data_IF_280609621394
#
_entry.id   IF_280609621394
#
_cell.length_a   1.000
_cell.length_b   1.000
_cell.length_c   1.000
_cell.angle_alpha   90.00
_cell.angle_beta   90.00
_cell.angle_gamma   90.00
#
_symmetry.space_group_name_H-M   'P 1'
#
loop_
_entity.id
_entity.type
_entity.pdbx_description
1 polymer ?
#
# COMPACT_ATOMS: atom_id res chain seq x y z
N UNK A 1 17.31 -14.96 25.26
CA UNK A 1 15.97 -16.19 24.68
C UNK A 1 17.04 -17.03 23.83
N UNK A 2 17.89 -16.99 23.70
CA UNK A 2 18.86 -17.52 22.40
C UNK A 2 19.05 -19.09 23.17
N UNK A 3 19.09 -19.41 24.15
CA UNK A 3 18.96 -20.58 24.83
C UNK A 3 17.94 -21.60 24.66
N UNK A 4 16.65 -20.88 24.80
CA UNK A 4 15.48 -21.62 24.82
C UNK A 4 14.98 -22.05 23.06
N UNK A 5 15.92 -21.67 22.30
CA UNK A 5 16.09 -21.71 20.85
C UNK A 5 17.37 -22.51 20.58
N UNK A 6 18.28 -22.49 21.24
CA UNK A 6 19.04 -23.07 20.80
C UNK A 6 19.38 -24.66 20.22
N UNK A 7 19.32 -25.10 19.39
CA UNK A 7 18.85 -26.80 19.21
C UNK A 7 19.78 -27.70 19.70
N UNK A 8 21.14 -27.13 19.99
CA UNK A 8 22.26 -28.33 20.87
C UNK A 8 21.82 -27.80 22.03
N UNK A 9 21.58 -27.16 22.59
CA UNK A 9 21.10 -27.52 24.24
C UNK A 9 19.88 -28.28 24.25
N UNK A 10 19.04 -27.95 23.13
CA UNK A 10 17.60 -28.54 23.71
C UNK A 10 17.89 -30.27 22.96
N UNK A 11 19.29 -30.54 22.72
CA UNK A 11 19.38 -32.01 22.06
C UNK A 11 20.11 -32.66 23.21
N UNK A 12 20.82 -31.64 24.59
CA UNK A 12 21.94 -32.41 25.08
C UNK A 12 20.91 -32.44 27.19
N UNK A 13 20.26 -31.63 26.96
CA UNK A 13 19.44 -31.01 28.51
C UNK A 13 17.80 -31.21 28.10
N UNK A 14 17.27 -31.62 29.40
CA UNK A 14 15.87 -31.51 29.53
C UNK A 14 15.57 -29.49 30.03
N UNK A 15 15.04 -28.97 29.78
CA UNK A 15 15.56 -27.68 29.63
C UNK A 15 13.48 -27.20 30.42
N UNK A 16 14.27 -26.66 31.86
CA UNK A 16 13.27 -27.03 32.69
C UNK A 16 13.30 -25.03 33.25
N UNK A 17 12.21 -24.39 33.21
CA UNK A 17 11.98 -22.88 33.44
C UNK A 17 11.55 -23.24 35.35
N UNK A 18 12.30 -22.22 35.81
CA UNK A 18 12.23 -22.07 37.22
C UNK A 18 12.11 -20.41 37.87
N UNK A 19 10.61 -19.98 37.70
CA UNK A 19 10.53 -18.62 38.44
C UNK A 19 10.18 -19.00 39.67
N UNK A 20 10.89 -19.45 40.42
CA UNK A 20 11.10 -19.04 41.78
C UNK A 20 11.55 -17.60 42.56
N UNK A 21 12.84 -17.41 41.74
CA UNK A 21 12.99 -15.88 41.87
C UNK A 21 13.12 -15.12 40.93
N UNK A 22 13.44 -13.64 41.32
CA UNK A 22 13.26 -12.69 40.22
C UNK A 22 12.12 -11.61 40.59
N UNK A 23 12.68 -10.37 39.57
CA UNK A 23 11.79 -9.65 39.49
C UNK A 23 9.93 -10.22 39.29
N UNK A 24 9.31 -9.18 40.28
CA UNK A 24 7.16 -9.61 40.14
C UNK A 24 7.19 -9.76 39.12
N UNK A 25 7.49 -8.69 38.31
CA UNK A 25 6.78 -7.98 36.87
C UNK A 25 7.41 -9.30 36.01
N UNK A 26 8.71 -10.14 35.95
CA UNK A 26 9.09 -11.19 35.08
C UNK A 26 8.77 -12.00 35.17
N UNK A 27 8.05 -12.77 36.30
CA UNK A 27 7.72 -14.31 36.92
C UNK A 27 6.90 -14.31 35.83
N UNK A 28 5.22 -13.85 36.08
CA UNK A 28 4.48 -13.67 35.18
C UNK A 28 5.01 -14.21 33.78
N UNK A 29 5.99 -12.98 33.14
CA UNK A 29 6.16 -13.23 31.86
C UNK A 29 7.15 -14.44 31.43
N UNK A 30 7.71 -14.89 32.17
CA UNK A 30 8.57 -15.68 31.57
C UNK A 30 7.76 -17.87 32.44
N UNK A 31 6.49 -17.16 32.99
CA UNK A 31 6.41 -18.40 32.97
C UNK A 31 4.89 -18.55 31.80
N UNK A 32 4.55 -17.51 31.50
CA UNK A 32 3.68 -17.39 29.64
C UNK A 32 4.76 -17.74 28.63
N UNK A 33 6.06 -17.48 28.72
CA UNK A 33 7.07 -17.93 27.94
C UNK A 33 7.27 -19.50 27.91
N UNK A 34 7.32 -20.22 29.09
CA UNK A 34 7.30 -21.61 29.38
C UNK A 34 6.27 -22.21 28.59
N UNK A 35 5.17 -21.68 28.63
CA UNK A 35 4.22 -22.34 28.39
C UNK A 35 3.39 -22.17 26.64
N UNK A 36 4.40 -21.00 26.09
CA UNK A 36 4.14 -20.77 24.89
C UNK A 36 5.25 -21.79 24.26
N UNK A 37 6.68 -21.97 24.83
CA UNK A 37 7.80 -22.75 23.91
C UNK A 37 7.11 -24.43 24.27
N UNK A 38 6.43 -24.74 25.03
CA UNK A 38 5.86 -26.17 25.33
C UNK A 38 6.75 -26.75 26.48
N UNK A 39 7.54 -25.51 27.28
CA UNK A 39 8.49 -26.16 28.00
C UNK A 39 8.04 -26.06 30.18
N UNK A 40 8.42 -27.49 30.69
CA UNK A 40 7.75 -27.23 32.05
C UNK A 40 8.27 -26.63 32.65
N UNK A 41 7.59 -25.48 33.22
CA UNK A 41 7.98 -24.43 34.24
C UNK A 41 7.56 -24.88 36.10
N UNK A 42 8.43 -24.84 36.83
CA UNK A 42 8.27 -25.29 37.87
C UNK A 42 8.86 -24.30 38.96
N UNK A 43 8.46 -24.14 40.30
CA UNK A 43 8.04 -23.16 41.38
C UNK A 43 8.22 -23.53 42.63
N UNK A 44 9.31 -23.02 43.49
CA UNK A 44 9.45 -23.41 44.59
C UNK A 44 8.99 -22.22 45.87
N UNK A 45 7.92 -22.46 46.21
CA UNK A 45 7.13 -21.58 47.72
C UNK A 45 8.08 -21.51 48.57
N UNK A 46 8.41 -20.19 48.99
CA UNK A 46 9.51 -19.91 49.63
C UNK A 46 9.46 -20.84 51.41
N UNK A 47 8.25 -21.06 51.58
CA UNK A 47 8.45 -21.72 53.28
C UNK A 47 7.50 -23.15 52.86
N UNK A 48 8.10 -23.44 51.84
CA UNK A 48 7.72 -25.08 51.49
C UNK A 48 9.28 -25.75 50.88
N UNK A 49 9.26 -27.06 51.44
CA UNK A 49 10.78 -27.80 50.82
C UNK A 49 10.05 -28.24 49.91
N UNK A 50 8.96 -28.31 49.01
CA UNK A 50 8.40 -28.67 47.81
C UNK A 50 8.28 -28.07 46.23
N UNK A 51 8.68 -28.58 45.67
CA UNK A 51 8.62 -28.52 44.15
C UNK A 51 7.39 -28.36 43.09
N UNK A 52 7.12 -27.43 43.26
CA UNK A 52 5.66 -27.02 42.50
C UNK A 52 5.69 -27.22 40.98
N UNK A 53 5.07 -28.61 40.05
CA UNK A 53 5.02 -28.46 39.29
C UNK A 53 3.85 -27.32 38.16
N UNK A 54 4.21 -25.90 37.77
CA UNK A 54 3.26 -25.02 36.82
C UNK A 54 2.79 -26.01 35.81
N UNK A 55 1.64 -26.76 35.86
CA UNK A 55 0.74 -27.04 35.09
C UNK A 55 0.61 -26.33 33.74
N UNK A 56 0.32 -26.60 32.57
CA UNK A 56 0.36 -25.48 31.49
C UNK A 56 -1.19 -25.30 31.52
N UNK A 57 -1.42 -23.52 31.49
CA UNK A 57 -2.79 -23.47 31.46
C UNK A 57 -3.63 -23.99 30.23
N UNK A 58 -4.67 -24.33 30.36
CA UNK A 58 -5.35 -24.82 29.11
C UNK A 58 -6.16 -23.22 28.38
N UNK A 59 -5.36 -22.79 27.99
CA UNK A 59 -5.87 -21.22 26.33
C UNK A 59 -4.90 -21.56 25.70
N UNK A 60 -4.89 -21.44 24.69
CA UNK A 60 -4.46 -21.31 23.37
C UNK A 60 -4.27 -19.96 22.46
N UNK A 61 -2.96 -19.42 22.34
CA UNK A 61 -2.96 -18.14 21.83
C UNK A 61 -3.90 -18.27 20.69
N UNK A 62 -4.68 -16.99 20.29
CA UNK A 62 -5.59 -16.49 19.39
C UNK A 62 -5.02 -15.96 18.26
N UNK A 63 -4.56 -17.27 17.28
CA UNK A 63 -3.39 -17.78 16.16
C UNK A 63 -4.22 -16.52 15.07
N UNK A 64 -5.75 -16.50 14.95
CA UNK A 64 -6.76 -15.54 14.38
C UNK A 64 -6.46 -13.97 14.32
N UNK A 65 -6.07 -13.66 15.61
CA UNK A 65 -5.88 -12.00 16.26
C UNK A 65 -4.17 -12.03 15.82
N UNK A 66 -3.77 -12.77 16.22
CA UNK A 66 -2.20 -12.99 16.26
C UNK A 66 -2.03 -12.79 14.17
N UNK A 67 -2.61 -13.10 13.40
CA UNK A 67 -2.57 -13.56 12.03
C UNK A 67 -2.68 -11.80 11.72
N UNK A 68 -3.82 -11.24 11.89
CA UNK A 68 -4.10 -10.24 11.69
C UNK A 68 -3.03 -9.10 11.56
N UNK A 69 -2.32 -9.32 12.89
CA UNK A 69 -1.77 -7.77 12.89
C UNK A 69 0.00 -8.29 13.01
N UNK A 70 0.21 -9.45 12.08
CA UNK A 70 1.60 -10.07 11.83
C UNK A 70 2.00 -8.76 10.77
N UNK A 71 1.01 -8.32 9.89
CA UNK A 71 1.77 -7.03 8.79
C UNK A 71 2.36 -5.94 9.41
N UNK A 72 1.59 -5.28 10.02
CA UNK A 72 2.22 -4.52 10.99
C UNK A 72 3.17 -4.66 12.07
N UNK A 73 3.46 -5.81 12.51
CA UNK A 73 4.11 -6.36 13.23
C UNK A 73 5.66 -6.59 12.34
N UNK A 74 5.50 -7.28 11.04
CA UNK A 74 6.84 -6.99 10.03
C UNK A 74 7.10 -5.82 9.72
N UNK A 75 6.51 -4.82 9.20
CA UNK A 75 6.61 -3.29 8.99
C UNK A 75 7.48 -2.44 10.34
N UNK A 76 7.00 -3.08 11.67
CA UNK A 76 8.44 -2.57 12.41
C UNK A 76 9.23 -3.50 12.66
N UNK A 77 9.21 -4.57 12.34
CA UNK A 77 10.45 -5.02 12.09
C UNK A 77 11.60 -4.78 11.17
N UNK A 78 11.09 -4.40 9.87
CA UNK A 78 11.91 -3.64 9.16
C UNK A 78 11.95 -2.29 9.26
N UNK A 79 11.49 -1.25 10.49
CA UNK A 79 11.83 -0.06 10.39
C UNK A 79 11.94 0.41 11.68
N UNK A 80 12.32 -0.75 12.51
CA UNK A 80 12.49 -1.02 13.92
C UNK A 80 11.18 0.50 14.55
N UNK A 81 10.70 1.31 14.19
CA UNK A 81 9.35 1.73 14.78
C UNK A 81 8.81 2.59 13.62
N UNK A 82 7.66 2.55 14.16
CA UNK A 82 6.54 3.48 13.33
C UNK A 82 5.52 4.25 14.27
N UNK A 83 4.67 4.85 13.29
CA UNK A 83 3.91 5.87 13.69
C UNK A 83 2.61 4.94 14.60
N UNK A 84 1.94 5.26 15.70
CA UNK A 84 0.66 4.51 16.14
C UNK A 84 -0.41 4.16 15.05
N UNK A 85 -0.89 5.04 14.61
CA UNK A 85 -1.61 5.33 13.44
C UNK A 85 -1.44 4.25 12.02
N UNK A 86 -0.22 4.22 12.03
CA UNK A 86 0.25 3.45 10.79
C UNK A 86 0.20 1.85 11.16
N UNK A 87 0.47 1.95 12.25
CA UNK A 87 0.42 0.49 13.39
C UNK A 87 -1.01 -0.30 12.88
N UNK A 88 -1.96 0.67 13.72
CA UNK A 88 -2.99 -0.03 13.70
C UNK A 88 -4.05 0.02 11.82
N UNK A 89 -3.47 0.78 11.13
CA UNK A 89 -4.28 1.14 9.58
C UNK A 89 -3.26 -0.24 8.62
N UNK A 90 -2.63 -1.06 9.14
CA UNK A 90 -1.78 -2.19 8.40
C UNK A 90 -2.27 -3.24 9.46
N UNK A 91 -3.49 -3.44 10.47
CA UNK A 91 -4.20 -4.72 10.63
C UNK A 91 -5.25 -4.58 10.42
N UNK A 92 -5.32 -6.41 9.74
CA UNK A 92 -6.27 -6.93 9.08
C UNK A 92 -7.75 -6.74 9.76
N UNK A 93 -9.00 -6.15 9.22
CA UNK A 93 -10.04 -5.94 9.78
C UNK A 93 -10.86 -5.43 10.78
N UNK A 94 -9.45 -4.05 11.12
CA UNK A 94 -9.72 -3.34 12.65
C UNK A 94 -10.93 -2.44 12.90
N UNK A 95 -11.16 -2.58 14.10
CA UNK A 95 -11.90 -1.95 14.90
C UNK A 95 -11.49 -1.44 15.59
N UNK A 96 -11.65 0.07 16.18
CA UNK A 96 -11.26 0.63 17.04
C UNK A 96 -11.66 0.43 18.50
N UNK A 97 -12.95 -0.63 18.31
CA UNK A 97 -13.13 -0.98 19.32
C UNK A 97 -12.12 -2.30 20.21
N UNK A 98 -11.37 -2.99 18.58
CA UNK A 98 -10.93 -3.99 19.11
C UNK A 98 -8.72 -3.44 19.88
N UNK A 99 -9.05 -2.16 19.71
CA UNK A 99 -7.31 -1.99 19.78
C UNK A 99 -6.94 -2.04 21.32
N UNK A 100 -7.87 -2.56 22.30
CA UNK A 100 -6.52 -3.27 23.95
C UNK A 100 -6.34 -4.45 23.45
N UNK A 101 -6.95 -5.20 22.29
CA UNK A 101 -6.27 -6.98 22.08
C UNK A 101 -5.18 -6.18 21.01
N UNK A 102 -5.03 -5.76 20.36
CA UNK A 102 -3.68 -4.72 19.30
C UNK A 102 -2.69 -4.33 20.03
N UNK A 103 -2.85 -3.67 21.38
CA UNK A 103 -1.81 -3.02 22.19
C UNK A 103 -0.98 -3.47 22.75
N UNK A 104 -1.54 -5.11 23.08
CA UNK A 104 -0.13 -5.98 23.75
C UNK A 104 0.76 -6.44 22.87
N UNK A 105 0.80 -6.08 21.38
CA UNK A 105 1.53 -6.29 20.34
C UNK A 105 2.78 -5.15 20.35
N UNK A 106 2.80 -4.00 21.13
CA UNK A 106 3.57 -2.77 20.93
C UNK A 106 3.85 -2.53 21.87
N UNK A 107 4.81 -1.70 22.17
CA UNK A 107 5.16 -0.60 22.90
C UNK A 107 5.77 1.12 22.59
N UNK A 108 5.46 1.93 23.17
CA UNK A 108 5.22 3.00 22.68
C UNK A 108 6.78 3.29 22.84
N UNK A 109 7.57 4.21 21.87
CA UNK A 109 8.74 5.33 21.98
C UNK A 109 8.93 6.25 21.76
N UNK A 110 8.48 7.26 22.70
CA UNK A 110 8.55 8.58 22.48
C UNK A 110 6.99 8.94 22.09
N UNK A 111 7.28 10.08 21.18
CA UNK A 111 5.92 10.59 21.06
C UNK A 111 5.22 9.99 19.73
N UNK A 112 3.52 9.53 19.57
CA UNK A 112 3.34 8.72 18.68
C UNK A 112 3.74 8.30 17.91
N UNK A 113 5.02 7.25 18.61
CA UNK A 113 5.40 5.88 17.64
C UNK A 113 5.34 4.66 18.53
N UNK A 114 5.82 3.71 17.47
CA UNK A 114 5.40 2.29 18.33
C UNK A 114 6.52 1.29 18.09
N UNK A 115 7.01 0.84 18.68
CA UNK A 115 7.81 -0.91 18.73
C UNK A 115 7.07 -2.16 18.53
N UNK A 116 8.12 -3.22 18.55
CA UNK A 116 7.55 -4.52 18.88
C UNK A 116 7.60 -4.57 20.57
N UNK A 117 6.14 -5.15 21.35
CA UNK A 117 6.56 -5.81 22.40
C UNK A 117 7.70 -7.31 22.62
N UNK A 118 8.10 -7.50 23.55
CA UNK A 118 8.34 -8.82 24.04
C UNK A 118 8.22 -10.12 23.94
N UNK A 119 6.39 -9.67 24.10
CA UNK A 119 5.74 -10.54 23.49
C UNK A 119 5.93 -11.12 22.02
N UNK A 120 5.68 -10.04 21.14
CA UNK A 120 5.39 -9.85 19.84
C UNK A 120 6.54 -10.52 19.04
N UNK A 121 7.70 -9.77 20.24
CA UNK A 121 9.04 -10.09 19.38
C UNK A 121 9.49 -12.53 19.31
N UNK A 122 9.19 -12.53 20.84
CA UNK A 122 8.72 -13.83 20.69
C UNK A 122 7.90 -14.44 19.99
N UNK A 123 6.39 -14.22 19.63
CA UNK A 123 5.82 -14.91 18.33
C UNK A 123 6.15 -14.91 16.98
N UNK A 124 7.16 -13.47 16.30
CA UNK A 124 7.49 -13.25 15.41
C UNK A 124 8.89 -14.31 14.66
N UNK A 125 9.58 -14.41 16.33
CA UNK A 125 10.52 -15.59 16.56
C UNK A 125 10.05 -17.09 16.01
N UNK A 126 9.04 -17.36 16.60
CA UNK A 126 8.67 -18.90 16.29
C UNK A 126 8.05 -19.31 15.48
N UNK A 127 7.26 -18.00 14.55
CA UNK A 127 7.14 -17.85 13.09
C UNK A 127 8.49 -17.71 12.23
N UNK A 128 9.13 -16.96 12.03
CA UNK A 128 10.53 -16.42 11.39
C UNK A 128 11.33 -17.61 11.09
N UNK A 129 11.06 -18.67 12.17
CA UNK A 129 11.78 -20.54 11.75
C UNK A 129 11.39 -20.69 9.79
N UNK A 130 12.31 -19.92 9.09
CA UNK A 130 12.12 -20.55 8.05
C UNK A 130 12.35 -21.97 7.95
N UNK A 131 11.57 -23.03 8.04
CA UNK A 131 12.02 -24.42 7.87
C UNK A 131 10.82 -25.14 6.47
N UNK A 132 11.82 -25.35 5.59
CA UNK A 132 10.65 -25.72 4.68
C UNK A 132 10.39 -26.88 5.25
N UNK A 133 9.41 -27.46 4.79
CA UNK A 133 8.32 -28.84 4.78
C UNK A 133 9.05 -30.07 5.13
N UNK A 134 9.05 -31.10 5.80
CA UNK A 134 10.07 -32.16 5.65
C UNK A 134 8.89 -32.79 5.68
N UNK A 135 9.23 -33.36 3.83
CA UNK A 135 7.92 -34.58 3.72
C UNK A 135 8.29 -35.63 3.30
N UNK A 136 7.91 -37.22 3.11
CA UNK A 136 7.89 -38.29 2.64
C UNK A 136 7.91 -38.36 1.26
N UNK A 137 9.13 -39.06 0.68
CA UNK A 137 9.38 -39.09 -1.06
C UNK A 137 8.12 -39.19 -1.40
N UNK A 138 7.31 -40.34 -1.00
CA UNK A 138 6.09 -40.69 -1.45
C UNK A 138 4.82 -39.87 -1.06
N UNK A 139 4.92 -38.81 -0.01
CA UNK A 139 4.16 -37.70 -0.56
C UNK A 139 4.16 -36.99 -1.79
N UNK A 140 5.42 -36.34 -1.77
CA UNK A 140 6.14 -35.36 -2.32
C UNK A 140 5.64 -35.98 -4.01
N UNK A 141 6.23 -37.83 -4.17
CA UNK A 141 5.70 -38.12 -5.79
C UNK A 141 4.65 -37.91 -6.01
N UNK A 142 3.85 -38.39 -4.63
CA UNK A 142 2.24 -38.44 -4.96
C UNK A 142 1.73 -36.76 -5.25
N UNK A 143 1.97 -35.81 -4.67
CA UNK A 143 1.45 -34.34 -4.81
C UNK A 143 2.20 -33.74 -6.02
N UNK A 144 3.24 -33.64 -5.75
CA UNK A 144 3.96 -32.54 -6.43
C UNK A 144 3.81 -32.41 -8.26
N UNK A 145 2.85 -32.63 -8.93
CA UNK A 145 2.50 -32.63 -9.79
C UNK A 145 1.18 -32.19 -10.23
N UNK A 146 0.21 -32.68 -8.89
CA UNK A 146 -1.25 -32.61 -8.63
C UNK A 146 -1.64 -31.10 -8.20
N UNK A 147 -2.29 -30.70 -9.13
CA UNK A 147 -3.09 -29.58 -9.00
C UNK A 147 -4.43 -29.55 -8.80
N UNK A 148 -5.07 -31.03 -8.45
CA UNK A 148 -6.64 -31.03 -7.90
C UNK A 148 -6.86 -30.22 -6.79
N UNK A 149 -7.93 -29.91 -7.02
CA UNK A 149 -8.22 -29.14 -5.06
C UNK A 149 -7.97 -29.88 -3.72
N UNK A 150 -8.02 -31.14 -3.94
CA UNK A 150 -7.64 -32.04 -2.72
C UNK A 150 -6.19 -31.81 -2.29
N UNK A 151 -5.32 -32.17 -3.54
CA UNK A 151 -4.14 -32.28 -3.48
C UNK A 151 -3.67 -30.49 -3.36
N UNK A 152 -4.00 -29.61 -3.81
CA UNK A 152 -3.88 -27.95 -3.71
C UNK A 152 -4.43 -27.65 -1.90
N UNK A 153 -5.43 -28.50 -1.25
CA UNK A 153 -5.61 -28.44 -0.06
C UNK A 153 -4.31 -29.29 0.87
N UNK A 154 -3.81 -30.34 0.73
CA UNK A 154 -3.14 -31.13 1.13
C UNK A 154 -1.74 -30.13 1.43
N UNK A 155 -1.24 -29.98 0.48
CA UNK A 155 0.30 -28.93 -0.21
C UNK A 155 -0.51 -27.65 0.88
N UNK A 156 -1.37 -27.11 1.04
CA UNK A 156 -1.60 -25.97 1.89
C UNK A 156 -1.22 -26.30 3.34
N UNK A 157 -1.51 -27.79 3.73
CA UNK A 157 -1.91 -28.22 5.24
C UNK A 157 -0.40 -28.41 5.86
N UNK A 158 0.55 -28.95 4.97
CA UNK A 158 1.81 -29.39 4.31
C UNK A 158 2.49 -27.93 4.84
N UNK A 159 2.60 -26.99 3.83
CA UNK A 159 3.01 -25.46 4.30
C UNK A 159 2.88 -25.03 5.33
N UNK A 160 1.54 -25.13 6.37
CA UNK A 160 0.86 -24.62 7.41
C UNK A 160 1.41 -25.42 8.34
N UNK A 161 1.91 -26.50 8.28
CA UNK A 161 2.66 -27.53 9.52
C UNK A 161 3.52 -26.98 9.95
N UNK A 162 4.49 -26.31 9.26
CA UNK A 162 5.64 -25.92 9.58
C UNK A 162 5.69 -25.30 10.94
N UNK A 163 4.64 -24.03 10.93
CA UNK A 163 4.38 -23.32 12.47
C UNK A 163 4.33 -23.93 13.22
N UNK A 164 4.62 -24.26 14.35
CA UNK A 164 4.55 -24.76 15.72
C UNK A 164 3.21 -24.06 16.47
N UNK A 165 2.53 -22.78 16.56
CA UNK A 165 1.64 -22.39 17.38
C UNK A 165 0.41 -22.46 16.11
N UNK A 166 0.19 -22.90 14.78
CA UNK A 166 -1.01 -23.53 13.68
C UNK A 166 -1.08 -25.36 14.01
N UNK A 167 0.25 -25.91 14.25
CA UNK A 167 0.00 -27.27 14.43
C UNK A 167 -0.47 -27.67 15.54
N UNK A 168 -0.03 -26.96 16.92
CA UNK A 168 -0.73 -27.19 18.31
C UNK A 168 -2.13 -26.84 18.32
N UNK A 169 -3.40 -26.20 17.46
CA UNK A 169 -4.19 -26.11 17.47
C UNK A 169 -5.28 -27.18 16.41
N UNK A 170 -4.29 -27.56 15.11
CA UNK A 170 -5.10 -28.34 14.31
C UNK A 170 -4.33 -29.76 14.17
N UNK A 171 -3.36 -30.29 15.11
CA UNK A 171 -2.99 -31.26 15.62
C UNK A 171 -4.02 -32.11 16.42
N UNK A 172 -4.24 -33.81 16.23
CA UNK A 172 -5.07 -34.46 16.76
C UNK A 172 -4.39 -35.76 16.94
N UNK A 173 -4.21 -36.29 18.72
CA UNK A 173 -4.08 -37.50 18.47
C UNK A 173 -5.28 -38.56 18.19
N UNK A 174 -4.91 -39.85 17.13
CA UNK A 174 -5.92 -40.41 16.98
C UNK A 174 -5.62 -41.60 17.67
N UNK A 175 -6.63 -42.68 18.22
CA UNK A 175 -6.77 -43.70 18.99
C UNK A 175 -5.72 -45.06 19.03
N UNK A 176 -5.99 -45.35 17.72
CA UNK A 176 -5.42 -46.31 16.78
C UNK A 176 -4.15 -46.17 16.59
N UNK A 177 -3.36 -44.83 16.35
CA UNK A 177 -2.18 -44.60 16.00
C UNK A 177 -1.24 -43.79 16.92
N UNK A 178 0.05 -43.77 17.55
CA UNK A 178 0.76 -42.91 17.66
C UNK A 178 1.09 -41.52 16.75
N UNK A 179 1.14 -41.18 15.43
CA UNK A 179 1.49 -40.55 14.97
C UNK A 179 0.01 -39.11 15.25
N UNK A 180 0.92 -37.80 14.84
CA UNK A 180 -0.03 -36.93 14.97
C UNK A 180 -0.59 -37.00 13.34
N UNK A 181 -1.88 -36.46 13.72
CA UNK A 181 -2.91 -36.27 12.62
C UNK A 181 -3.04 -34.34 12.89
N UNK A 182 -2.69 -34.14 11.61
CA UNK A 182 -2.84 -32.64 10.65
C UNK A 182 -3.86 -32.26 10.26
N UNK A 183 -5.68 -31.64 10.62
CA UNK A 183 -6.44 -31.25 9.86
C UNK A 183 -6.98 -29.72 9.85
N UNK A 184 -7.87 -29.42 8.93
CA UNK A 184 -8.67 -28.48 9.37
C UNK A 184 -9.98 -28.71 8.88
N UNK A 185 -10.98 -27.86 10.23
CA UNK A 185 -11.90 -28.17 10.20
C UNK A 185 -13.13 -27.79 8.98
N UNK A 186 -14.01 -28.98 8.96
CA UNK A 186 -14.88 -28.99 8.08
C UNK A 186 -13.97 -29.63 6.46
N UNK A 187 -12.79 -30.26 6.38
CA UNK A 187 -12.59 -30.81 5.10
C UNK A 187 -12.44 -32.14 5.24
N UNK A 188 -11.91 -33.25 4.34
CA UNK A 188 -11.53 -34.29 4.33
C UNK A 188 -9.79 -34.73 4.50
N UNK A 189 -9.32 -33.69 4.13
CA UNK A 189 -8.18 -34.11 3.85
C UNK A 189 -7.54 -33.66 5.21
N UNK A 190 -6.16 -34.62 5.49
CA UNK A 190 -5.44 -35.70 6.77
C UNK A 190 -4.11 -35.43 6.13
N UNK A 191 -3.23 -34.81 7.65
CA UNK A 191 -1.94 -35.06 7.26
C UNK A 191 -1.50 -36.34 8.46
N UNK A 192 -1.00 -37.21 8.31
CA UNK A 192 -0.06 -37.73 9.47
C UNK A 192 1.39 -37.92 9.31
N UNK A 193 1.65 -37.90 10.81
CA UNK A 193 3.41 -37.95 10.94
C UNK A 193 3.70 -37.53 12.40
N UNK A 194 4.85 -37.43 12.52
CA UNK A 194 5.65 -37.02 13.95
C UNK A 194 6.36 -35.61 13.84
N UNK A 195 6.50 -35.20 15.64
CA UNK A 195 7.23 -34.25 15.49
C UNK A 195 8.77 -34.39 16.08
N UNK A 196 9.62 -34.03 14.98
CA UNK A 196 11.19 -34.47 15.43
C UNK A 196 11.82 -33.32 16.04
N UNK A 197 12.34 -32.73 16.53
CA UNK A 197 13.55 -31.74 16.77
C UNK A 197 12.43 -30.16 16.56
N UNK A 198 11.20 -30.14 17.06
CA UNK A 198 10.40 -29.36 16.47
C UNK A 198 10.42 -29.38 15.42
N UNK A 199 10.46 -30.10 14.41
CA UNK A 199 9.66 -30.03 13.30
C UNK A 199 8.83 -31.18 13.00
N UNK A 200 8.03 -30.94 12.29
CA UNK A 200 6.64 -31.91 11.60
C UNK A 200 7.36 -32.63 10.92
N UNK A 201 7.49 -33.50 10.48
CA UNK A 201 7.62 -35.05 9.49
C UNK A 201 6.28 -35.42 8.96
N UNK A 202 6.17 -34.99 7.79
CA UNK A 202 4.80 -35.18 7.27
C UNK A 202 5.42 -36.69 6.34
N UNK A 203 4.47 -37.41 7.03
CA UNK A 203 5.11 -39.19 6.66
C UNK A 203 3.64 -40.04 5.77
N UNK A 204 2.68 -39.60 5.70
CA UNK A 204 1.34 -39.60 4.76
C UNK A 204 0.60 -38.05 4.83
N UNK A 205 -0.27 -38.26 3.81
CA UNK A 205 -1.30 -37.77 3.28
C UNK A 205 -2.82 -38.45 2.45
N UNK A 206 -4.08 -37.87 3.08
CA UNK A 206 -4.86 -38.59 2.90
C UNK A 206 -6.18 -37.25 2.35
N UNK A 207 -6.54 -37.54 0.90
CA UNK A 207 -7.29 -36.66 0.25
C UNK A 207 -9.05 -36.92 0.25
N UNK A 208 -9.27 -38.16 1.88
CA UNK A 208 -10.89 -38.32 1.95
C UNK A 208 -10.78 -39.07 3.16
N UNK A 209 -11.59 -38.86 3.65
CA UNK A 209 -12.37 -39.33 5.12
C UNK A 209 -12.36 -40.53 5.02
N UNK A 210 -12.66 -41.41 4.13
CA UNK A 210 -12.87 -43.01 3.89
C UNK A 210 -11.56 -43.77 3.69
N UNK A 211 -10.93 -42.87 2.95
CA UNK A 211 -8.99 -43.46 2.98
C UNK A 211 -8.44 -43.77 4.36
N UNK A 212 -8.39 -42.33 4.55
CA UNK A 212 -8.43 -41.88 6.02
C UNK A 212 -8.55 -43.32 7.64
N UNK A 213 -9.45 -42.95 7.52
CA UNK A 213 -9.98 -44.26 8.44
C UNK A 213 -9.63 -45.38 8.34
N UNK A 214 -9.75 -45.73 7.04
CA UNK A 214 -9.35 -47.16 6.71
C UNK A 214 -7.64 -47.57 6.69
N UNK A 215 -6.34 -47.03 6.60
CA UNK A 215 -5.27 -46.96 6.51
C UNK A 215 -4.60 -46.25 7.09
N UNK A 216 -5.12 -45.17 8.30
CA UNK A 216 -4.27 -44.72 9.24
C UNK A 216 -4.03 -46.10 10.05
N UNK A 217 -5.13 -46.64 10.59
CA UNK A 217 -4.91 -47.77 11.60
C UNK A 217 -3.71 -48.82 11.07
N UNK A 218 -3.06 -48.59 10.13
CA UNK A 218 -2.25 -49.68 9.88
C UNK A 218 -0.57 -48.80 9.66
N UNK A 219 -0.93 -47.68 9.99
CA UNK A 219 0.78 -47.31 10.34
C UNK A 219 1.17 -46.84 11.42
N UNK A 220 2.56 -46.50 11.98
CA UNK A 220 2.70 -46.08 13.26
C UNK A 220 3.79 -45.58 13.00
N UNK A 221 4.20 -44.63 14.19
CA UNK A 221 5.82 -43.61 14.37
C UNK A 221 6.71 -44.89 13.79
N UNK A 222 7.07 -45.68 14.04
CA UNK A 222 8.34 -46.57 13.70
C UNK A 222 8.19 -47.08 11.82
N UNK A 223 7.39 -47.46 11.86
CA UNK A 223 7.01 -47.21 10.31
C UNK A 223 7.11 -46.03 9.56
N UNK A 224 6.55 -45.43 9.91
CA UNK A 224 6.77 -43.41 9.92
C UNK A 224 8.77 -42.89 9.72
N UNK A 225 8.95 -43.16 10.82
CA UNK A 225 10.56 -42.99 10.91
C UNK A 225 11.29 -43.89 9.76
N UNK A 226 10.54 -45.10 9.27
CA UNK A 226 12.12 -45.66 8.35
C UNK A 226 11.58 -45.43 6.87
N UNK A 227 10.32 -44.01 6.33
CA UNK A 227 10.80 -43.35 5.08
C UNK A 227 11.55 -42.52 4.69
N UNK A 228 12.18 -42.43 3.68
CA UNK A 228 12.92 -40.93 2.88
C UNK A 228 12.24 -40.14 3.53
N UNK A 229 12.76 -39.05 3.92
CA UNK A 229 12.14 -37.70 3.64
C UNK A 229 13.33 -36.59 3.00
N UNK A 230 12.72 -35.45 2.30
CA UNK A 230 13.18 -34.26 2.14
C UNK A 230 12.92 -32.58 2.27
N UNK A 231 13.39 -31.86 2.36
CA UNK A 231 12.78 -30.53 2.53
C UNK A 231 12.10 -30.19 1.04
N UNK A 232 10.67 -29.89 0.97
CA UNK A 232 10.35 -29.75 -0.38
C UNK A 232 10.09 -28.11 -0.38
N UNK A 233 10.35 -27.50 -1.05
CA UNK A 233 9.90 -26.28 -1.54
C UNK A 233 8.82 -26.46 -2.45
N UNK A 234 7.59 -26.07 -2.12
CA UNK A 234 6.77 -25.90 -2.40
C UNK A 234 6.16 -24.54 -3.27
N UNK A 235 6.58 -24.62 -5.10
CA UNK A 235 6.28 -23.21 -5.51
C UNK A 235 5.00 -22.81 -5.94
N UNK A 236 4.24 -23.62 -5.76
CA UNK A 236 2.57 -23.72 -6.14
C UNK A 236 2.13 -22.53 -5.67
N UNK A 237 1.58 -21.55 -6.14
CA UNK A 237 0.49 -20.47 -5.37
C UNK A 237 -0.69 -21.51 -5.19
N UNK A 238 -0.63 -22.29 -4.07
CA UNK A 238 -1.31 -23.42 -3.38
C UNK A 238 -2.65 -22.62 -3.51
N UNK A 239 -3.08 -21.65 -3.38
CA UNK A 239 -4.28 -20.50 -2.54
C UNK A 239 -4.28 -21.16 -1.35
N UNK A 240 -5.48 -20.53 -0.33
CA UNK A 240 -5.83 -20.86 0.55
C UNK A 240 -7.15 -21.33 1.03
N UNK A 241 -7.63 -22.22 2.36
CA UNK A 241 -9.35 -22.22 2.44
C UNK A 241 -9.54 -20.99 2.50
N UNK A 242 -11.27 -21.28 2.49
CA UNK A 242 -11.73 -19.75 2.78
C UNK A 242 -12.09 -19.50 3.96
N UNK A 243 -10.99 -19.89 5.07
CA UNK A 243 -10.89 -19.53 6.36
C UNK A 243 -9.41 -18.61 6.88
N UNK A 244 -8.50 -18.22 5.74
CA UNK A 244 -7.30 -17.47 5.94
C UNK A 244 -6.33 -16.69 5.03
N UNK A 245 -7.07 -15.30 4.87
CA UNK A 245 -6.89 -14.31 3.84
C UNK A 245 -5.18 -13.95 3.20
N UNK A 246 -4.50 -14.87 3.92
CA UNK A 246 -2.95 -13.95 4.25
C UNK A 246 -2.27 -14.09 2.85
N UNK A 247 -2.67 -14.76 1.42
CA UNK A 247 -1.71 -14.66 0.66
C UNK A 247 -2.36 -13.01 -0.77
N UNK A 248 -3.77 -13.62 -0.37
CA UNK A 248 -5.00 -12.50 -0.77
C UNK A 248 -4.37 -11.13 0.06
N UNK A 249 -3.98 -11.46 1.05
CA UNK A 249 -3.66 -10.24 2.21
C UNK A 249 -2.27 -9.34 1.61
N UNK A 250 -1.24 -10.51 1.39
CA UNK A 250 0.03 -9.65 0.46
C UNK A 250 0.16 -9.24 -0.83
N UNK A 251 -0.95 -10.01 -1.66
CA UNK A 251 -1.30 -9.58 -2.59
C UNK A 251 -2.18 -7.67 -2.57
N UNK A 252 -3.36 -7.77 -1.28
CA UNK A 252 -4.09 -6.80 -0.90
C UNK A 252 -2.95 -5.47 -0.30
N UNK A 253 -1.98 -6.27 0.31
CA UNK A 253 -1.11 -5.32 0.91
C UNK A 253 -0.33 -4.72 0.17
N UNK A 254 0.45 -5.37 -0.86
CA UNK A 254 1.12 -5.16 -1.89
C UNK A 254 0.47 -4.12 -3.12
N UNK A 255 -0.78 -4.20 -2.86
CA UNK A 255 -1.93 -3.23 -3.86
C UNK A 255 -2.52 -2.20 -3.06
N UNK A 256 -2.31 -2.23 -1.97
CA UNK A 256 -2.76 -1.24 -0.99
C UNK A 256 -1.32 -0.01 -0.69
N UNK A 257 -0.22 -0.36 -0.74
CA UNK A 257 1.08 0.17 -0.80
C UNK A 257 1.36 0.58 -2.06
N UNK A 258 0.34 0.30 -3.38
CA UNK A 258 0.88 0.58 -4.65
C UNK A 258 -0.15 2.05 -4.88
N UNK A 259 -1.44 0.99 -4.01
CA UNK A 259 -2.57 2.49 -4.19
C UNK A 259 -2.54 3.44 -3.24
N UNK A 260 -1.86 3.80 -2.05
CA UNK A 260 -1.06 4.64 -1.82
C UNK A 260 -0.05 5.56 -2.50
N UNK A 261 1.11 4.78 -2.85
CA UNK A 261 1.65 5.35 -4.06
C UNK A 261 0.67 5.78 -5.22
N UNK A 262 0.38 5.32 -5.94
CA UNK A 262 -0.80 6.33 -6.76
C UNK A 262 -1.21 7.16 -6.37
N UNK A 263 -2.07 7.30 -4.91
CA UNK A 263 -2.66 8.26 -4.47
C UNK A 263 -2.17 9.45 -4.20
N UNK A 264 -0.72 9.29 -3.76
CA UNK A 264 0.37 10.48 -3.49
C UNK A 264 0.54 10.86 -4.64
N UNK A 265 0.75 10.31 -5.90
CA UNK A 265 0.83 10.42 -7.52
C UNK A 265 -0.04 11.52 -8.14
N UNK A 266 -1.18 10.61 -8.00
CA UNK A 266 -2.55 11.70 -8.33
C UNK A 266 -2.71 12.85 -7.56
N UNK A 267 -2.43 13.01 -6.39
CA UNK A 267 -2.00 13.97 -5.45
C UNK A 267 -0.88 15.37 -6.12
N UNK A 268 -0.06 14.73 -6.30
CA UNK A 268 1.62 15.30 -6.59
C UNK A 268 1.04 15.75 -8.11
N UNK A 269 0.32 14.74 -9.19
CA UNK A 269 -0.36 15.81 -10.13
C UNK A 269 -1.22 16.27 -10.56
N UNK A 270 -2.44 16.22 -9.41
CA UNK A 270 -3.23 17.25 -9.28
C UNK A 270 -2.82 18.63 -8.75
N UNK A 271 -1.89 18.84 -7.52
CA UNK A 271 -1.30 20.17 -7.39
C UNK A 271 -0.66 20.51 -8.81
N UNK A 272 0.07 19.90 -9.20
CA UNK A 272 0.75 20.22 -10.66
C UNK A 272 0.32 21.05 -11.72
N UNK A 273 -0.93 20.11 -11.95
CA UNK A 273 -2.46 20.87 -12.82
C UNK A 273 -2.74 21.92 -12.48
N UNK A 274 -3.22 22.26 -10.71
CA UNK A 274 -3.71 23.00 -10.18
C UNK A 274 -3.05 24.32 -10.72
N UNK A 275 -1.64 24.17 -10.49
CA UNK A 275 -0.76 25.35 -10.76
C UNK A 275 -0.48 25.77 -11.99
N UNK A 276 -0.18 24.77 -12.78
CA UNK A 276 -0.60 24.78 -14.70
C UNK A 276 -1.82 25.59 -14.99
N UNK A 277 -3.15 25.09 -13.96
CA UNK A 277 -4.46 25.71 -14.47
C UNK A 277 -4.14 27.33 -13.85
N UNK A 278 -3.44 27.46 -13.20
CA UNK A 278 -3.55 28.66 -12.46
C UNK A 278 -2.83 29.81 -13.26
N UNK A 279 -1.39 29.41 -13.63
CA UNK A 279 -0.55 29.68 -14.80
C UNK A 279 -1.65 30.47 -15.96
N UNK A 280 -2.37 29.40 -16.34
CA UNK A 280 -3.19 29.35 -17.65
C UNK A 280 -4.29 30.59 -17.12
N UNK A 281 -4.88 30.34 -16.63
CA UNK A 281 -6.05 31.23 -15.98
C UNK A 281 -5.35 32.88 -16.15
N UNK A 282 -3.73 32.97 -15.31
CA UNK A 282 -3.19 34.44 -15.98
C UNK A 282 -2.62 34.37 -17.03
N UNK A 283 -2.43 33.86 -18.03
CA UNK A 283 -2.30 33.77 -19.29
C UNK A 283 -3.79 34.87 -20.08
N UNK A 284 -4.48 33.99 -19.87
CA UNK A 284 -6.25 34.55 -20.73
C UNK A 284 -6.80 35.47 -20.05
N UNK A 285 -6.11 35.91 -18.68
CA UNK A 285 -6.62 37.24 -17.81
C UNK A 285 -5.60 38.12 -19.13
N UNK A 286 -4.60 38.40 -19.02
CA UNK A 286 -3.72 39.16 -20.04
C UNK A 286 -4.19 38.79 -21.30
N UNK A 287 -4.41 38.01 -22.20
CA UNK A 287 -4.75 37.77 -23.20
C UNK A 287 -6.36 39.02 -23.29
N UNK A 288 -7.23 38.24 -22.63
CA UNK A 288 -8.31 39.30 -22.48
C UNK A 288 -8.31 40.32 -22.55
N UNK A 289 -7.10 41.45 -21.61
CA UNK A 289 -7.15 42.59 -21.37
C UNK A 289 -6.53 42.98 -22.61
N UNK A 290 -5.50 42.49 -23.50
CA UNK A 290 -4.56 42.43 -24.70
C UNK A 290 -6.01 42.11 -26.05
N UNK A 291 -7.14 41.76 -25.99
CA UNK A 291 -8.01 41.65 -27.73
C UNK A 291 -9.29 42.95 -26.74
N UNK A 292 -9.22 43.24 -25.71
CA UNK A 292 -9.99 44.63 -25.35
C UNK A 292 -8.91 46.07 -26.22
N UNK A 293 -7.64 45.72 -25.55
CA UNK A 293 -7.19 46.75 -26.10
C UNK A 293 -7.06 47.18 -27.53
N UNK A 294 -7.36 46.23 -28.59
CA UNK A 294 -7.45 45.92 -29.63
C UNK A 294 -8.72 46.59 -30.39
N UNK A 295 -9.84 45.56 -29.82
CA UNK A 295 -11.20 45.93 -30.17
C UNK A 295 -11.11 47.92 -29.91
N UNK A 296 -10.16 48.22 -28.77
CA UNK A 296 -10.71 49.82 -28.74
C UNK A 296 -9.82 50.62 -29.67
N UNK A 297 -8.43 49.70 -29.78
CA UNK A 297 -7.79 50.21 -31.21
C UNK A 297 -8.26 50.24 -32.27
N UNK A 298 -9.24 49.07 -32.78
CA UNK A 298 -9.71 49.56 -33.75
C UNK A 298 -10.88 50.31 -34.14
N UNK A 299 -11.34 50.30 -33.00
CA UNK A 299 -12.66 51.89 -32.81
C UNK A 299 -12.37 52.93 -33.35
N UNK A 300 -11.19 52.99 -32.30
CA UNK A 300 -10.83 54.60 -32.66
C UNK A 300 -9.84 54.82 -34.26
N UNK A 301 -9.19 53.65 -34.73
CA UNK A 301 -8.68 53.78 -35.90
C UNK A 301 -9.69 53.99 -37.23
N UNK A 302 -11.58 53.20 -37.14
CA UNK A 302 -12.50 53.23 -37.88
C UNK A 302 -12.74 54.80 -37.73
N UNK A 303 -12.64 55.63 -36.40
CA UNK A 303 -13.76 56.98 -35.78
C UNK A 303 -12.47 57.63 -36.79
N UNK A 304 -11.04 57.77 -36.64
CA UNK A 304 -10.09 58.57 -37.32
C UNK A 304 -10.12 58.61 -38.79
N UNK A 305 -10.30 57.59 -39.46
CA UNK A 305 -10.97 57.34 -40.90
C UNK A 305 -12.02 57.89 -41.34
N UNK A 306 -12.96 57.86 -40.25
CA UNK A 306 -14.44 58.69 -40.69
C UNK A 306 -14.29 60.19 -40.66
N UNK A 307 -13.27 60.84 -39.50
CA UNK A 307 -12.94 62.19 -39.77
C UNK A 307 -12.04 62.76 -40.91
N UNK A 308 -11.46 61.33 -41.07
CA UNK A 308 -10.30 61.81 -42.24
C UNK A 308 -11.39 61.96 -43.56
N UNK A 309 -12.35 61.14 -43.58
CA UNK A 309 -13.44 61.25 -44.82
C UNK A 309 -14.12 62.31 -45.03
N UNK A 310 -14.87 62.24 -44.05
CA UNK A 310 -15.30 63.83 -43.64
C UNK A 310 -14.63 65.01 -44.15
N UNK A 311 -13.45 65.01 -43.44
CA UNK A 311 -12.23 66.52 -43.89
C UNK A 311 -11.70 66.40 -45.48
N UNK A 312 -11.85 65.25 -46.51
CA UNK A 312 -11.76 65.33 -47.64
C UNK A 312 -12.81 65.74 -48.33
N UNK A 313 -14.49 65.52 -47.90
CA UNK A 313 -15.28 65.75 -48.60
C UNK A 313 -15.73 67.47 -48.31
N UNK A 314 -15.19 68.04 -47.22
CA UNK A 314 -15.48 68.87 -46.94
C UNK A 314 -13.85 70.26 -48.07
N UNK A 315 -12.91 70.03 -48.33
CA UNK A 315 -12.31 70.00 -48.88
C UNK A 315 -12.42 69.81 -50.54
N UNK A 316 -13.03 68.69 -51.21
CA UNK A 316 -13.48 68.69 -52.36
C UNK A 316 -14.65 69.75 -52.84
N UNK A 317 -15.89 69.87 -51.39
CA UNK A 317 -16.63 71.12 -51.03
C UNK A 317 -16.06 72.17 -51.60
N UNK A 318 -15.32 72.87 -50.63
CA UNK A 318 -14.39 73.92 -51.07
C UNK A 318 -13.75 74.15 -52.24
N UNK A 319 -13.04 73.44 -52.17
CA UNK A 319 -12.37 73.65 -53.62
C UNK A 319 -13.51 73.51 -55.34
N UNK A 320 -14.42 72.76 -55.25
CA UNK A 320 -15.59 73.46 -56.34
C UNK A 320 -16.21 74.73 -55.67
N UNK A 321 -16.23 74.97 -55.11
CA UNK A 321 -16.49 76.65 -54.99
C UNK A 321 -15.75 77.22 -55.21
N UNK A 322 -14.33 77.30 -54.81
CA UNK A 322 -13.50 77.70 -55.23
C UNK A 322 -13.39 78.30 -57.03
N UNK A 323 -13.33 77.12 -57.36
CA UNK A 323 -13.51 77.02 -59.12
C UNK A 323 -14.97 77.58 -59.53
N UNK A 324 -16.04 77.23 -59.02
CA UNK A 324 -17.04 78.25 -59.40
C UNK A 324 -16.63 79.79 -59.14
N UNK A 325 -16.60 80.31 -58.33
CA UNK A 325 -16.21 81.83 -58.24
C UNK A 325 -14.82 82.31 -58.97
N UNK A 326 -14.30 81.45 -59.09
CA UNK A 326 -12.97 81.51 -60.20
C UNK A 326 -13.34 81.52 -61.81
N UNK A 327 -14.53 80.74 -62.23
CA UNK A 327 -15.44 81.54 -63.13
C UNK A 327 -16.27 81.86 -63.80
N UNK A 328 -16.58 82.27 -62.56
CA UNK A 328 -17.66 83.92 -61.86
C UNK A 328 -16.88 85.13 -62.32
N UNK A 329 -15.60 85.30 -61.96
CA UNK A 329 -14.60 86.02 -62.02
C UNK A 329 -13.91 86.33 -63.66
N UNK A 330 -13.68 85.01 -63.69
CA UNK A 330 -13.07 85.03 -65.15
C UNK A 330 -14.64 85.73 -66.21
N UNK A 331 -15.73 85.07 -65.85
CA UNK A 331 -16.59 85.70 -66.90
C UNK A 331 -17.36 87.29 -66.64
N UNK A 332 -16.91 87.69 -65.30
CA UNK A 332 -16.68 89.42 -64.96
C UNK A 332 -15.77 89.91 -65.82
N UNK A 333 -14.98 89.42 -65.77
CA UNK A 333 -13.31 90.05 -66.38
C UNK A 333 -13.65 90.48 -67.97
N UNK A 334 -14.18 88.99 -68.30
CA UNK A 334 -14.82 89.29 -70.01
C UNK A 334 -15.73 90.23 -70.63
N UNK A 335 -16.00 90.55 -69.39
CA UNK A 335 -17.61 91.36 -69.51
C UNK A 335 -16.99 92.61 -69.27
N UNK A 336 -16.00 93.18 -68.76
CA UNK A 336 -15.32 94.34 -68.24
C UNK A 336 -14.67 94.88 -69.71
N UNK A 337 -14.02 93.94 -69.76
CA UNK A 337 -12.74 93.97 -70.73
C UNK A 337 -13.89 94.13 -72.67
N UNK A 338 -14.94 93.47 -72.52
CA UNK A 338 -15.64 94.23 -73.30
C UNK A 338 -16.42 95.43 -73.64
N UNK A 339 -16.53 95.73 -72.67
CA UNK A 339 -17.08 97.34 -72.53
C UNK A 339 -16.34 98.37 -72.22
N UNK A 340 -15.06 98.82 -71.65
CA UNK A 340 -14.18 99.85 -71.61
C UNK A 340 -12.77 99.74 -72.36
N UNK A 341 -12.21 99.38 -73.35
CA UNK A 341 -10.85 98.70 -73.46
C UNK A 341 -10.25 99.78 -75.27
N UNK A 342 -11.15 100.69 -75.46
CA UNK A 342 -10.56 101.37 -76.60
C UNK A 342 -11.27 102.91 -76.56
N UNK A 343 -10.45 103.94 -75.27
CA UNK A 343 -10.80 105.13 -75.51
C UNK A 343 -9.64 105.55 -74.51
N UNK A 344 -8.36 106.39 -75.26
CA UNK A 344 -7.78 107.30 -74.85
C UNK A 344 -6.82 107.27 -72.80
N UNK A 345 -5.51 107.25 -73.25
CA UNK A 345 -5.13 108.00 -73.37
C UNK A 345 -3.08 107.84 -72.87
N UNK A 346 -2.88 109.16 -73.42
CA UNK A 346 -1.51 108.82 -73.89
C UNK A 346 -0.89 110.12 -72.75
N UNK A 347 0.37 109.87 -72.25
CA UNK A 347 1.57 110.87 -72.33
C UNK A 347 1.03 112.04 -70.71
N UNK A 348 2.19 111.91 -70.11
CA UNK A 348 3.90 112.39 -70.15
C UNK A 348 4.12 112.72 -68.48
N UNK A 349 5.37 111.94 -68.53
CA UNK A 349 6.50 113.01 -67.99
C UNK A 349 7.93 112.89 -68.22
N UNK A 350 8.47 113.34 -68.62
CA UNK A 350 9.95 113.36 -68.85
C UNK A 350 10.05 115.25 -68.41
N UNK A 351 11.13 115.44 -67.24
CA UNK A 351 12.19 114.81 -66.86
C UNK A 351 13.03 115.79 -65.96
N UNK A 352 14.07 115.13 -65.38
CA UNK A 352 15.42 116.21 -65.40
C UNK A 352 16.01 116.18 -63.95
N UNK A 353 17.04 115.37 -63.62
CA UNK A 353 18.68 115.79 -63.65
C UNK A 353 19.21 114.56 -63.58
#
# INVERSE_FOLDING_TARGET
>A
MAYLTDDNLNYQYDLILNPTGGYKGVIPFVTVLGMLYGKRSVYIFEHAEQLINLPPLPFSFDIDIYNRVVPALKRIDEQTAIAEQEYYACIIDYTEQEKPLFTSFIEPIGDNMVTISPLAEVLLSIENRNSYPIVSQNVIDELQYDNTQPALALKRLIKNSVNPLWRNQHSEKWHETNLIVIKQNATAERLAGFVKNNAFYVAYAFRTHEIYERDLPKYDEKMAKNLKYQQWEITENVGKSQSNDMDLLRERDQLLIENRYLIEKIKTLEEVMDNNDLDKLEEKDQLEVLNQKIIELSQCIVDTKLELEQQKTHAEINYQALEKQLAEQQKSTKKLISKGFFSRLFYVVKGGR
#
